data_IF_953995958819
#
_entry.id   IF_953995958819
#
_cell.length_a   1.000
_cell.length_b   1.000
_cell.length_c   1.000
_cell.angle_alpha   90.00
_cell.angle_beta   90.00
_cell.angle_gamma   90.00
#
_symmetry.space_group_name_H-M   'P 1'
#
loop_
_entity.id
_entity.type
_entity.pdbx_description
1 polymer ?
#
# COMPACT_ATOMS: atom_id res chain seq x y z
N UNK A 1 19.95 13.08 0.10
CA UNK A 1 19.54 12.10 1.26
C UNK A 1 18.53 11.00 0.67
N UNK A 2 18.81 10.28 1.57
CA UNK A 2 18.29 8.76 1.19
C UNK A 2 16.80 9.10 1.45
N UNK A 3 16.04 8.43 0.12
CA UNK A 3 14.93 7.99 -0.09
C UNK A 3 14.34 7.06 0.98
N UNK A 4 13.72 7.38 1.99
CA UNK A 4 12.87 6.80 2.86
C UNK A 4 12.10 5.81 2.70
N UNK A 5 12.07 4.51 2.44
CA UNK A 5 11.16 3.66 2.04
C UNK A 5 10.07 3.50 2.98
N UNK A 6 9.03 3.80 2.23
CA UNK A 6 7.55 3.59 2.77
C UNK A 6 7.39 2.64 3.28
N UNK A 7 7.09 2.18 4.98
CA UNK A 7 6.44 1.26 5.48
C UNK A 7 4.97 0.65 4.85
N UNK A 8 4.78 -0.14 5.49
CA UNK A 8 3.36 -0.99 5.27
C UNK A 8 2.30 -0.16 5.99
N UNK A 9 2.33 0.50 7.25
CA UNK A 9 1.89 1.25 7.53
C UNK A 9 1.52 2.67 7.17
N UNK A 10 2.42 3.39 7.26
CA UNK A 10 2.29 4.37 6.65
C UNK A 10 1.81 4.26 5.41
N UNK A 11 1.80 3.66 4.04
CA UNK A 11 1.09 3.20 2.87
C UNK A 11 -0.10 2.96 3.18
N UNK A 12 -0.87 1.96 4.65
CA UNK A 12 -2.32 2.05 4.63
C UNK A 12 -3.06 2.90 4.71
N UNK A 13 -2.50 3.82 5.88
CA UNK A 13 -2.49 5.04 6.38
C UNK A 13 -2.65 5.71 5.16
N UNK A 14 -1.59 5.96 4.29
CA UNK A 14 -2.43 7.14 3.25
C UNK A 14 -3.53 6.32 2.47
N UNK A 15 -3.59 5.39 2.11
CA UNK A 15 -4.70 4.90 1.13
C UNK A 15 -6.32 4.57 1.98
N UNK A 16 -6.44 4.61 3.05
CA UNK A 16 -7.42 4.87 4.36
C UNK A 16 -7.89 6.34 4.44
N UNK A 17 -6.49 7.12 3.60
CA UNK A 17 -7.39 9.05 3.68
C UNK A 17 -7.31 9.03 2.12
N UNK A 18 -7.11 8.19 1.49
CA UNK A 18 -7.60 8.40 -0.39
C UNK A 18 -8.43 7.67 -0.34
N UNK A 19 -9.07 7.13 0.18
CA UNK A 19 -10.59 6.50 0.17
C UNK A 19 -11.57 7.40 0.63
N UNK A 20 -11.22 7.96 2.33
CA UNK A 20 -12.07 8.54 2.62
C UNK A 20 -12.14 9.86 1.59
N UNK A 21 -11.61 10.61 1.16
CA UNK A 21 -11.08 12.14 -0.08
C UNK A 21 -12.38 11.17 -0.70
N UNK A 22 -12.28 10.40 -1.32
CA UNK A 22 -12.93 9.80 -2.48
C UNK A 22 -14.10 9.51 -2.63
N UNK A 23 -14.29 8.89 -0.84
CA UNK A 23 -16.15 8.48 -0.56
C UNK A 23 -16.79 10.09 -0.18
N UNK A 24 -16.13 10.96 0.31
CA UNK A 24 -16.75 12.39 0.70
C UNK A 24 -17.09 12.92 -0.61
N UNK A 25 -16.87 12.72 -2.13
CA UNK A 25 -17.54 12.95 -3.28
C UNK A 25 -17.20 13.99 -3.60
N UNK A 26 -16.53 15.53 -3.27
CA UNK A 26 -16.45 16.93 -3.58
C UNK A 26 -14.84 16.76 -4.62
N UNK A 27 -14.76 15.89 -4.71
CA UNK A 27 -13.24 15.79 -5.72
C UNK A 27 -13.47 16.38 -7.46
N UNK A 28 -12.92 17.16 -8.09
CA UNK A 28 -12.78 17.18 -9.10
C UNK A 28 -12.45 15.67 -9.82
N UNK A 29 -12.54 15.85 -11.26
CA UNK A 29 -12.44 14.18 -12.10
C UNK A 29 -10.74 14.48 -12.33
N UNK A 30 -10.07 15.63 -12.45
CA UNK A 30 -8.63 15.04 -12.80
C UNK A 30 -8.10 14.64 -11.41
N UNK A 31 -8.33 15.34 -9.66
CA UNK A 31 -7.98 15.03 -8.47
C UNK A 31 -8.34 13.53 -8.50
N UNK A 32 -8.85 13.22 -8.95
CA UNK A 32 -10.15 11.84 -8.65
C UNK A 32 -8.98 10.69 -9.24
N UNK A 33 -8.44 10.90 -10.71
CA UNK A 33 -7.19 10.50 -11.74
C UNK A 33 -6.46 10.10 -10.72
N UNK A 34 -5.76 11.41 -9.91
CA UNK A 34 -4.40 11.23 -8.96
C UNK A 34 -4.55 10.20 -8.19
N UNK A 35 -5.78 10.47 -7.51
CA UNK A 35 -6.35 9.89 -6.42
C UNK A 35 -6.29 8.23 -6.55
N UNK A 36 -6.75 7.75 -7.13
CA UNK A 36 -6.95 6.68 -8.03
C UNK A 36 -5.67 6.08 -8.30
N UNK A 37 -4.63 6.46 -9.04
CA UNK A 37 -3.23 6.30 -9.25
C UNK A 37 -2.60 6.22 -7.99
N UNK A 38 -2.49 7.04 -7.42
CA UNK A 38 -1.65 6.84 -5.73
C UNK A 38 -2.26 5.24 -4.99
N UNK A 39 -3.60 5.29 -5.06
CA UNK A 39 -4.09 4.55 -4.23
C UNK A 39 -3.75 2.92 -4.82
N UNK A 40 -3.74 2.90 -6.22
CA UNK A 40 -2.48 1.72 -7.10
C UNK A 40 -1.63 1.71 -6.42
N UNK A 41 -0.77 2.82 -6.60
CA UNK A 41 0.93 2.52 -6.20
C UNK A 41 1.02 1.85 -4.62
N UNK A 42 -0.03 2.15 -3.70
CA UNK A 42 0.11 1.85 -2.37
C UNK A 42 -0.34 0.81 -2.18
N UNK A 43 -1.13 0.10 -3.02
CA UNK A 43 -1.52 -0.89 -2.96
C UNK A 43 -1.07 -2.61 -3.31
N UNK A 44 -0.02 -1.71 -4.11
CA UNK A 44 1.17 -2.92 -4.95
C UNK A 44 1.69 -2.80 -4.09
N UNK A 45 2.67 -1.57 -2.64
CA UNK A 45 3.54 -1.84 -2.54
C UNK A 45 3.35 -2.74 -0.95
N UNK A 46 1.88 -2.46 -0.60
CA UNK A 46 1.08 -3.27 0.00
C UNK A 46 1.40 -4.83 0.27
N UNK A 47 1.14 -5.02 -1.29
CA UNK A 47 1.16 -6.57 -1.51
C UNK A 47 2.20 -6.87 -1.65
N UNK A 48 3.37 -6.26 -2.30
CA UNK A 48 4.71 -6.68 -2.42
C UNK A 48 5.36 -6.70 -0.51
N UNK A 49 5.28 -6.15 0.38
CA UNK A 49 5.23 -6.51 1.64
C UNK A 49 4.97 -7.80 2.23
N UNK A 50 3.08 -8.02 2.21
CA UNK A 50 2.84 -8.90 2.41
C UNK A 50 3.44 -10.28 1.85
N UNK A 51 3.65 -10.19 0.68
CA UNK A 51 4.60 -11.66 -0.50
C UNK A 51 5.16 -11.53 0.52
N UNK A 52 6.05 -10.80 0.71
CA UNK A 52 7.85 -11.11 1.07
C UNK A 52 8.03 -12.10 2.08
N UNK A 53 6.63 -11.58 3.20
CA UNK A 53 6.64 -12.11 5.10
C UNK A 53 6.45 -13.58 4.85
N UNK A 54 5.38 -13.48 3.94
CA UNK A 54 4.56 -14.83 3.41
C UNK A 54 5.54 -15.76 2.75
N UNK A 55 6.29 -15.40 2.19
CA UNK A 55 7.51 -16.24 1.63
C UNK A 55 9.05 -16.54 2.75
N UNK A 56 8.96 -15.88 3.50
CA UNK A 56 9.81 -15.50 4.42
C UNK A 56 9.39 -16.54 5.57
N UNK A 57 7.87 -16.82 6.08
CA UNK A 57 7.37 -17.39 6.95
C UNK A 57 7.33 -19.27 6.60
N UNK A 58 7.24 -19.28 5.31
CA UNK A 58 7.40 -20.33 4.28
C UNK A 58 8.56 -21.29 4.55
N UNK A 59 9.45 -20.46 4.55
CA UNK A 59 11.05 -20.54 4.30
C UNK A 59 11.42 -21.18 5.80
N UNK A 60 10.64 -20.50 6.81
CA UNK A 60 10.96 -20.55 8.13
C UNK A 60 10.23 -22.45 8.92
N UNK A 61 9.33 -22.35 8.11
CA UNK A 61 7.78 -23.48 8.38
C UNK A 61 9.13 -24.48 7.71
N UNK A 62 9.03 -24.72 6.24
CA UNK A 62 10.45 -25.65 6.16
C UNK A 62 11.36 -26.05 6.61
N UNK A 63 12.49 -25.30 7.47
CA UNK A 63 13.61 -25.07 8.35
C UNK A 63 12.97 -26.24 9.65
N UNK A 64 11.51 -25.77 9.71
CA UNK A 64 11.08 -26.72 11.24
C UNK A 64 10.98 -28.56 10.92
N UNK A 65 9.90 -28.91 9.55
CA UNK A 65 10.44 -29.93 9.16
C UNK A 65 10.92 -30.74 8.98
#
# INVERSE_FOLDING_TARGET
MAKKEETYNEAIEKLRKIVAEIENGDLDVDILSEKVKEATRLIKLCKEKLYKVDEEVKKVLEELD
#
